data_IF_206827472131
#
_entry.id   IF_206827472131
#
_cell.length_a   1.000
_cell.length_b   1.000
_cell.length_c   1.000
_cell.angle_alpha   90.00
_cell.angle_beta   90.00
_cell.angle_gamma   90.00
#
_symmetry.space_group_name_H-M   'P 1'
#
loop_
_entity.id
_entity.type
_entity.pdbx_description
1 polymer ?
#
# COMPACT_ATOMS: atom_id res chain seq x y z
N UNK A 1 -15.41 -5.70 -14.88
CA UNK A 1 -14.06 -6.50 -13.96
C UNK A 1 -14.33 -6.45 -12.25
N UNK A 2 -15.60 -7.07 -11.92
CA UNK A 2 -15.85 -7.05 -10.29
C UNK A 2 -15.57 -8.25 -9.50
N UNK A 3 -15.92 -9.15 -10.61
CA UNK A 3 -15.72 -10.83 -10.10
C UNK A 3 -14.35 -11.17 -9.37
N UNK A 4 -13.60 -11.01 -9.61
CA UNK A 4 -12.43 -10.85 -9.05
C UNK A 4 -12.14 -10.28 -7.64
N UNK A 5 -12.84 -9.36 -7.24
CA UNK A 5 -13.03 -8.34 -6.30
C UNK A 5 -14.24 -9.37 -4.97
N UNK A 6 -14.93 -9.62 -5.68
CA UNK A 6 -16.06 -11.06 -4.76
C UNK A 6 -14.95 -12.32 -4.36
N UNK A 7 -14.03 -13.10 -5.28
CA UNK A 7 -12.91 -13.90 -4.64
C UNK A 7 -12.04 -13.37 -3.71
N UNK A 8 -11.69 -11.93 -3.32
CA UNK A 8 -10.60 -11.59 -2.69
C UNK A 8 -11.67 -11.22 -1.43
N UNK A 9 -13.04 -10.48 -1.41
CA UNK A 9 -13.54 -9.78 -0.63
C UNK A 9 -14.92 -10.40 -0.22
N UNK A 10 -15.52 -10.71 -0.46
CA UNK A 10 -16.45 -11.93 -0.49
C UNK A 10 -16.55 -13.29 0.11
N UNK A 11 -17.45 -13.49 1.02
CA UNK A 11 -17.65 -14.54 1.64
C UNK A 11 -18.72 -15.74 0.06
N UNK A 12 -18.55 -17.12 0.89
CA UNK A 12 -19.05 -17.73 -0.70
C UNK A 12 -20.94 -16.96 -0.43
N UNK A 13 -21.46 -16.91 0.53
CA UNK A 13 -22.82 -16.46 0.23
C UNK A 13 -23.33 -15.47 -0.01
N UNK A 14 -22.40 -14.37 -0.19
CA UNK A 14 -22.36 -13.18 -1.15
C UNK A 14 -22.09 -13.76 -2.19
N UNK A 15 -20.78 -14.39 -2.81
CA UNK A 15 -20.11 -14.94 -3.80
C UNK A 15 -21.89 -15.94 -4.77
N UNK A 16 -22.49 -16.58 -3.78
CA UNK A 16 -23.82 -17.02 -4.76
C UNK A 16 -24.78 -16.30 -4.90
N UNK A 17 -25.03 -15.22 -4.27
CA UNK A 17 -25.69 -14.47 -4.71
C UNK A 17 -25.64 -13.27 -5.58
N UNK A 18 -24.36 -13.06 -5.47
CA UNK A 18 -23.91 -12.02 -6.90
C UNK A 18 -23.81 -12.87 -8.50
N UNK A 19 -23.43 -14.28 -8.30
CA UNK A 19 -23.10 -15.11 -9.62
C UNK A 19 -25.08 -15.22 -9.93
N UNK A 20 -25.71 -15.44 -9.14
CA UNK A 20 -27.02 -15.47 -9.32
C UNK A 20 -27.53 -14.04 -9.96
N UNK A 21 -27.79 -13.01 -8.95
CA UNK A 21 -28.78 -12.04 -9.61
C UNK A 21 -27.59 -11.26 -10.13
N UNK A 22 -26.49 -11.43 -10.23
CA UNK A 22 -26.19 -10.22 -11.38
C UNK A 22 -25.96 -11.38 -12.91
N UNK A 23 -25.80 -12.70 -12.93
CA UNK A 23 -26.26 -12.96 -14.52
C UNK A 23 -27.63 -13.19 -14.81
N UNK A 24 -28.63 -13.46 -13.89
CA UNK A 24 -29.77 -13.07 -13.99
C UNK A 24 -30.33 -11.71 -14.18
N UNK A 25 -29.34 -10.89 -14.18
CA UNK A 25 -29.72 -9.13 -13.69
C UNK A 25 -31.22 -8.98 -13.14
N UNK A 26 -31.76 -9.63 -11.94
CA UNK A 26 -31.95 -9.70 -10.64
C UNK A 26 -31.71 -8.67 -9.87
N UNK A 27 -30.33 -8.55 -9.87
CA UNK A 27 -30.16 -7.11 -9.15
C UNK A 27 -29.07 -6.00 -9.86
N UNK A 28 -29.14 -5.01 -9.24
CA UNK A 28 -28.52 -3.72 -9.91
C UNK A 28 -26.72 -3.76 -9.74
N UNK A 29 -26.26 -3.01 -10.72
CA UNK A 29 -24.95 -3.20 -10.95
C UNK A 29 -24.08 -2.43 -9.64
N UNK A 30 -24.46 -1.69 -9.23
CA UNK A 30 -24.36 -0.61 -7.73
C UNK A 30 -24.55 -1.76 -6.36
N UNK A 31 -25.95 -2.83 -6.33
CA UNK A 31 -26.38 -3.66 -5.43
C UNK A 31 -25.07 -4.62 -5.67
N UNK A 32 -24.62 -5.31 -6.72
CA UNK A 32 -23.59 -6.26 -6.90
C UNK A 32 -21.69 -5.62 -6.43
N UNK A 33 -22.06 -4.42 -6.48
CA UNK A 33 -20.30 -3.94 -6.00
C UNK A 33 -20.83 -3.74 -4.26
N UNK A 34 -21.20 -2.94 -4.05
CA UNK A 34 -21.93 -2.90 -2.48
C UNK A 34 -20.98 -3.54 -1.40
N UNK A 35 -20.99 -4.86 -1.36
CA UNK A 35 -20.37 -5.46 -0.42
C UNK A 35 -19.00 -5.73 -0.74
N UNK A 36 -18.32 -5.41 -2.06
CA UNK A 36 -16.74 -4.95 -2.19
C UNK A 36 -16.40 -3.91 -2.18
N UNK A 37 -17.51 -2.35 -1.89
CA UNK A 37 -17.04 -1.50 -1.78
C UNK A 37 -16.64 -1.51 -0.15
N UNK A 38 -17.72 -1.94 0.80
CA UNK A 38 -18.00 -1.72 2.12
C UNK A 38 -16.62 -2.67 2.57
N UNK A 39 -16.31 -3.66 1.94
CA UNK A 39 -15.12 -4.46 2.59
C UNK A 39 -14.10 -4.09 2.66
N UNK A 40 -13.61 -3.30 1.53
CA UNK A 40 -12.49 -2.89 0.90
C UNK A 40 -12.60 -1.41 1.68
N UNK A 41 -13.65 -0.42 1.71
CA UNK A 41 -13.35 0.45 2.93
C UNK A 41 -12.78 0.40 4.55
N UNK A 42 -13.69 -1.06 4.83
CA UNK A 42 -12.99 -1.43 5.92
C UNK A 42 -11.36 -1.61 6.36
N UNK A 43 -11.20 -2.69 5.22
CA UNK A 43 -9.79 -3.16 5.46
C UNK A 43 -8.94 -1.52 4.79
N UNK A 44 -9.13 -0.68 4.60
CA UNK A 44 -8.74 0.61 3.98
C UNK A 44 -8.62 1.32 5.57
N UNK A 45 -9.85 1.36 6.33
CA UNK A 45 -9.59 2.10 7.59
C UNK A 45 -8.60 2.29 8.13
N UNK A 46 -8.21 1.35 8.81
CA UNK A 46 -6.73 1.09 9.14
C UNK A 46 -5.56 1.76 8.80
N UNK A 47 -5.75 1.81 7.18
CA UNK A 47 -4.50 2.44 6.44
C UNK A 47 -4.12 3.92 6.54
N UNK A 48 -5.91 4.27 6.65
CA UNK A 48 -6.19 6.22 6.73
C UNK A 48 -5.83 6.66 7.76
N UNK A 49 -6.46 5.97 8.95
CA UNK A 49 -5.97 6.56 10.66
C UNK A 49 -4.61 6.44 10.63
N UNK A 50 -3.68 5.60 10.38
CA UNK A 50 -2.52 5.58 10.25
C UNK A 50 -1.48 6.57 9.61
N UNK A 51 -2.14 6.89 8.37
CA UNK A 51 -1.37 7.71 7.20
C UNK A 51 -2.47 9.15 7.77
N UNK A 52 -2.98 9.35 8.77
CA UNK A 52 -3.60 10.64 9.35
C UNK A 52 -2.63 11.62 9.77
N UNK A 53 -1.61 11.29 10.87
CA UNK A 53 -0.90 12.25 11.26
C UNK A 53 0.01 13.03 10.21
N UNK A 54 0.34 11.64 9.30
CA UNK A 54 1.41 12.33 7.86
C UNK A 54 0.94 12.95 7.12
N UNK A 55 -0.23 13.42 7.08
CA UNK A 55 -1.24 13.79 5.98
C UNK A 55 -1.07 15.32 6.59
N UNK A 56 -1.54 15.50 7.93
CA UNK A 56 -2.13 16.49 8.73
C UNK A 56 -0.49 17.45 8.89
N UNK A 57 0.38 16.77 9.16
CA UNK A 57 1.60 17.16 8.95
C UNK A 57 2.85 16.55 8.24
N UNK A 58 3.17 16.87 6.95
CA UNK A 58 3.80 16.71 5.77
C UNK A 58 5.48 16.51 6.50
N UNK A 59 5.16 17.08 7.28
CA UNK A 59 6.99 17.94 8.31
C UNK A 59 7.23 16.24 8.61
N UNK A 60 6.49 15.50 9.06
CA UNK A 60 6.73 13.96 9.86
C UNK A 60 7.47 13.52 8.67
N UNK A 61 6.66 13.36 7.54
CA UNK A 61 6.93 12.33 5.90
C UNK A 61 9.00 12.88 5.86
N UNK A 62 8.87 14.35 5.54
CA UNK A 62 10.54 14.69 5.61
C UNK A 62 11.10 14.42 6.44
N UNK A 63 10.70 14.53 7.85
CA UNK A 63 12.09 14.05 8.92
C UNK A 63 12.52 12.68 8.65
N UNK A 64 11.10 11.59 8.79
CA UNK A 64 11.93 10.23 8.69
C UNK A 64 12.56 9.80 7.18
N UNK A 65 12.32 10.87 6.20
CA UNK A 65 13.59 10.70 5.29
C UNK A 65 14.80 11.09 5.33
N UNK A 66 14.49 12.85 5.77
CA UNK A 66 16.08 12.93 6.32
C UNK A 66 16.75 12.21 7.00
N UNK A 67 16.44 11.30 7.90
CA UNK A 67 17.07 10.29 9.03
C UNK A 67 17.37 9.17 8.51
N UNK A 68 16.22 8.48 7.85
CA UNK A 68 16.60 7.62 6.65
C UNK A 68 17.77 7.80 5.90
N UNK A 69 17.88 8.91 5.17
CA UNK A 69 19.25 9.34 4.21
C UNK A 69 20.38 9.50 5.09
N UNK A 70 20.08 9.82 6.12
CA UNK A 70 21.41 10.21 6.67
C UNK A 70 22.36 8.78 7.88
N UNK A 71 21.03 7.98 7.88
CA UNK A 71 21.67 6.55 7.72
C UNK A 71 22.23 5.95 6.80
N UNK A 72 21.40 5.90 5.83
CA UNK A 72 21.97 5.36 4.77
C UNK A 72 23.66 6.09 3.91
N UNK A 73 23.56 7.22 4.57
CA UNK A 73 24.93 8.07 3.67
C UNK A 73 26.31 7.52 4.31
N UNK A 74 25.76 7.42 5.86
CA UNK A 74 26.75 6.60 6.75
C UNK A 74 27.18 5.66 6.03
N UNK A 75 26.99 4.46 6.20
CA UNK A 75 27.02 3.30 5.42
C UNK A 75 27.39 3.33 3.94
N UNK A 76 26.70 4.13 3.09
CA UNK A 76 26.96 4.04 1.84
C UNK A 76 28.62 5.15 1.83
N UNK A 77 28.89 5.45 2.53
CA UNK A 77 30.67 6.65 2.68
C UNK A 77 31.59 5.95 3.11
N UNK A 78 31.32 4.61 3.95
CA UNK A 78 31.76 3.61 4.73
C UNK A 78 32.70 2.60 3.45
N UNK A 79 31.41 2.19 2.71
CA UNK A 79 30.94 1.05 1.97
C UNK A 79 32.31 2.25 0.35
N UNK A 80 31.85 3.27 0.58
CA UNK A 80 32.60 4.24 -1.09
C UNK A 80 34.36 4.02 -0.70
N UNK A 81 34.67 4.18 0.69
CA UNK A 81 36.00 4.87 1.46
C UNK A 81 36.95 2.94 0.94
N UNK A 82 36.07 1.85 1.56
CA UNK A 82 36.84 0.82 1.27
C UNK A 82 36.94 0.40 -0.18
N UNK A 83 35.90 0.47 -1.45
CA UNK A 83 35.71 0.77 -2.80
C UNK A 83 36.60 1.85 -3.38
N UNK A 84 37.09 2.81 -2.53
CA UNK A 84 38.68 3.77 -2.83
C UNK A 84 39.68 3.46 -2.65
N UNK A 85 40.05 2.87 -1.46
CA UNK A 85 41.05 2.13 -1.19
C UNK A 85 41.25 0.45 -2.20
N UNK A 86 41.00 -0.24 -2.53
CA UNK A 86 40.70 -1.25 -3.39
C UNK A 86 41.38 -0.57 -4.86
N UNK A 87 40.73 0.37 -5.25
CA UNK A 87 40.74 1.02 -6.42
C UNK A 87 42.28 1.90 -6.64
N UNK A 88 42.80 2.03 -5.30
CA UNK A 88 44.19 3.35 -5.28
C UNK A 88 43.25 4.55 -5.43
N UNK A 89 42.44 4.79 -5.02
CA UNK A 89 41.84 6.08 -5.25
C UNK A 89 41.94 6.86 -4.22
N UNK A 90 42.31 6.39 -2.55
CA UNK A 90 42.52 6.89 -1.39
C UNK A 90 43.83 7.84 -1.59
N UNK A 91 43.52 9.36 -1.37
CA UNK A 91 44.22 10.24 -1.39
C UNK A 91 44.49 11.16 0.23
N UNK A 92 45.24 10.38 1.03
CA UNK A 92 45.01 10.87 2.11
C UNK A 92 45.02 12.50 1.92
#
# INVERSE_FOLDING_TARGET
PVWQFHQIYSDDSVRGWVQEGCRSAGIGCIECKQPVIDAVLHEQAGLRERAQPYVEDPSLVRNILADGCERARKLAQETMRDVREAMGLDYG
#
